data_IF_349033658473
#
_entry.id   IF_349033658473
#
_cell.length_a   1.000
_cell.length_b   1.000
_cell.length_c   1.000
_cell.angle_alpha   90.00
_cell.angle_beta   90.00
_cell.angle_gamma   90.00
#
_symmetry.space_group_name_H-M   'P 1'
#
loop_
_entity.id
_entity.type
_entity.pdbx_description
1 polymer ?
#
# COMPACT_ATOMS: atom_id res chain seq x y z
N UNK A 1 40.05 45.63 -6.93
CA UNK A 1 39.01 45.06 -7.74
C UNK A 1 38.92 43.80 -7.73
N UNK A 2 37.83 43.18 -7.10
CA UNK A 2 37.93 42.26 -7.17
C UNK A 2 38.47 41.18 -8.78
N UNK A 3 39.11 40.54 -8.95
CA UNK A 3 38.86 39.37 -10.01
C UNK A 3 37.69 38.55 -10.29
N UNK A 4 36.67 39.25 -11.21
CA UNK A 4 35.74 38.42 -11.73
C UNK A 4 36.07 36.95 -12.61
N UNK A 5 36.76 36.09 -11.49
CA UNK A 5 37.07 34.44 -12.21
C UNK A 5 36.03 33.89 -13.29
N UNK A 6 35.72 34.43 -14.16
CA UNK A 6 35.12 33.79 -15.32
C UNK A 6 35.38 32.41 -14.95
N UNK A 7 34.22 31.34 -14.39
CA UNK A 7 34.42 29.88 -14.60
C UNK A 7 34.75 29.50 -16.36
N UNK A 8 36.14 29.01 -16.61
CA UNK A 8 35.73 28.94 -18.15
C UNK A 8 35.09 27.53 -18.44
N UNK A 9 34.56 27.90 -19.89
CA UNK A 9 33.47 27.13 -20.77
C UNK A 9 34.28 25.53 -20.07
N UNK A 10 35.25 25.28 -20.36
CA UNK A 10 35.78 24.17 -20.35
C UNK A 10 35.57 23.61 -18.51
N UNK A 11 35.64 24.79 -17.86
CA UNK A 11 35.65 23.73 -15.99
C UNK A 11 33.89 23.77 -15.69
N UNK A 12 33.47 24.53 -16.26
CA UNK A 12 31.82 24.52 -16.46
C UNK A 12 31.30 23.39 -17.12
N UNK A 13 31.88 22.94 -18.21
CA UNK A 13 31.77 21.64 -18.72
C UNK A 13 31.84 20.28 -18.21
N UNK A 14 33.14 20.32 -17.74
CA UNK A 14 33.51 19.15 -16.35
C UNK A 14 32.94 19.27 -15.46
N UNK A 15 32.33 20.14 -14.39
CA UNK A 15 31.44 20.10 -13.53
C UNK A 15 30.18 19.58 -14.19
N UNK A 16 29.56 20.21 -15.40
CA UNK A 16 28.23 19.27 -15.44
C UNK A 16 28.44 18.05 -15.78
N UNK A 17 29.35 17.23 -16.70
CA UNK A 17 29.60 15.94 -16.69
C UNK A 17 29.69 15.03 -15.12
N UNK A 18 30.54 15.58 -14.58
CA UNK A 18 31.23 15.28 -13.51
C UNK A 18 29.33 15.24 -12.39
N UNK A 19 28.87 16.01 -12.46
CA UNK A 19 27.46 15.80 -11.31
C UNK A 19 26.47 15.02 -12.38
N UNK A 20 26.47 15.39 -13.30
CA UNK A 20 25.36 14.12 -14.40
C UNK A 20 26.23 12.77 -14.10
N UNK A 21 27.01 13.11 -14.41
CA UNK A 21 28.16 11.09 -14.04
C UNK A 21 27.38 10.51 -13.16
N UNK A 22 27.57 11.52 -11.81
CA UNK A 22 27.60 11.19 -10.37
C UNK A 22 25.72 10.81 -9.79
N UNK A 23 25.11 11.70 -10.33
CA UNK A 23 23.24 11.46 -10.74
C UNK A 23 23.12 10.15 -11.01
N UNK A 24 23.71 10.09 -11.91
CA UNK A 24 23.10 8.49 -12.73
C UNK A 24 23.64 7.41 -12.29
N UNK A 25 24.85 7.55 -11.78
CA UNK A 25 25.41 6.49 -11.34
C UNK A 25 24.56 6.04 -9.65
N UNK A 26 24.52 6.80 -9.25
CA UNK A 26 23.33 7.53 -8.24
C UNK A 26 21.89 6.43 -8.27
N UNK A 27 21.55 6.53 -9.32
CA UNK A 27 20.34 6.26 -9.95
C UNK A 27 20.45 4.78 -10.17
N UNK A 28 21.60 4.11 -11.18
CA UNK A 28 21.24 2.75 -11.11
C UNK A 28 21.73 2.23 -9.94
N UNK A 29 22.84 2.77 -8.50
CA UNK A 29 22.97 2.04 -7.80
C UNK A 29 21.37 1.65 -6.63
N UNK A 30 20.25 2.98 -6.79
CA UNK A 30 19.16 2.87 -6.04
C UNK A 30 18.32 1.70 -7.21
N UNK A 31 18.46 1.25 -7.68
CA UNK A 31 17.76 0.92 -9.30
C UNK A 31 18.17 -0.85 -8.65
N UNK A 32 19.59 -0.64 -8.76
CA UNK A 32 20.38 -2.14 -8.40
C UNK A 32 20.14 -2.65 -7.26
N UNK A 33 19.85 -1.82 -6.30
CA UNK A 33 19.95 -2.01 -4.50
C UNK A 33 18.15 -2.29 -4.80
N UNK A 34 17.39 -2.01 -5.36
CA UNK A 34 15.69 -2.20 -5.23
C UNK A 34 15.39 -3.58 -5.73
N UNK A 35 16.24 -3.86 -6.80
CA UNK A 35 16.11 -5.01 -7.68
C UNK A 35 16.62 -6.51 -6.98
N UNK A 36 17.77 -5.96 -6.16
CA UNK A 36 17.97 -7.13 -5.27
C UNK A 36 17.66 -7.26 -3.86
N UNK A 37 16.83 -6.40 -3.65
CA UNK A 37 15.88 -6.53 -2.29
C UNK A 37 14.68 -7.78 -2.92
N UNK A 38 15.42 -9.10 -2.25
CA UNK A 38 14.02 -9.80 -2.45
C UNK A 38 13.50 -9.62 -1.25
N UNK A 39 11.85 -9.55 -1.88
CA UNK A 39 10.97 -9.55 -1.05
C UNK A 39 10.96 -10.65 -0.21
N UNK A 40 11.06 -10.82 1.07
CA UNK A 40 10.46 -12.12 1.74
C UNK A 40 9.21 -12.76 1.95
N UNK A 41 8.89 -13.62 1.93
CA UNK A 41 7.66 -14.48 2.24
C UNK A 41 7.01 -13.53 3.49
N UNK A 42 5.82 -13.19 2.90
CA UNK A 42 4.57 -12.34 3.88
C UNK A 42 4.42 -13.06 5.34
N UNK A 43 4.97 -12.04 6.04
CA UNK A 43 4.55 -12.46 7.52
C UNK A 43 3.83 -13.19 7.96
N UNK A 44 2.60 -13.93 8.64
CA UNK A 44 2.16 -14.68 9.13
C UNK A 44 1.70 -13.58 10.48
N UNK A 45 0.52 -12.98 10.11
CA UNK A 45 0.27 -12.01 11.53
C UNK A 45 -1.21 -12.33 12.01
N UNK A 46 -1.32 -12.57 13.17
CA UNK A 46 -2.56 -13.23 13.84
C UNK A 46 -3.39 -11.64 13.70
N UNK A 47 -4.69 -11.68 13.11
CA UNK A 47 -5.05 -10.34 13.09
C UNK A 47 -6.13 -10.33 14.10
N UNK A 48 -7.54 -11.25 14.49
CA UNK A 48 -8.35 -10.98 15.39
C UNK A 48 -8.73 -12.39 15.54
N UNK A 49 -10.14 -12.61 17.00
CA UNK A 49 -10.63 -13.84 17.20
C UNK A 49 -11.86 -13.60 16.47
N UNK A 50 -12.05 -14.63 15.46
CA UNK A 50 -13.03 -15.01 14.65
C UNK A 50 -14.42 -13.90 15.49
N UNK A 51 -14.57 -15.04 16.31
CA UNK A 51 -16.05 -13.84 17.30
C UNK A 51 -15.88 -12.39 17.48
N UNK A 52 -14.38 -11.84 17.66
CA UNK A 52 -14.72 -10.33 17.61
C UNK A 52 -14.86 -10.02 16.48
N UNK A 53 -14.37 -10.40 15.42
CA UNK A 53 -14.43 -10.21 13.64
C UNK A 53 -15.84 -10.25 13.53
N UNK A 54 -16.91 -11.05 13.96
CA UNK A 54 -18.32 -10.85 13.38
C UNK A 54 -19.71 -9.88 14.66
N UNK A 55 -18.80 -10.08 15.97
CA UNK A 55 -19.18 -8.91 16.53
C UNK A 55 -18.88 -7.09 16.10
N UNK A 56 -17.76 -7.22 15.91
CA UNK A 56 -17.64 -5.82 15.66
C UNK A 56 -17.43 -5.75 14.08
N UNK A 57 -17.79 -6.57 12.92
CA UNK A 57 -17.77 -6.58 11.95
C UNK A 57 -16.69 -6.23 10.95
N UNK A 58 -16.02 -5.13 11.32
CA UNK A 58 -14.64 -4.38 10.85
C UNK A 58 -13.58 -4.53 12.04
N UNK A 59 -12.37 -5.12 11.96
CA UNK A 59 -11.35 -4.97 12.65
C UNK A 59 -10.12 -4.07 11.80
N UNK A 60 -9.30 -3.49 12.38
CA UNK A 60 -8.43 -2.51 11.81
C UNK A 60 -7.32 -3.32 12.29
N UNK A 61 -6.09 -3.67 11.34
CA UNK A 61 -4.71 -4.01 11.53
C UNK A 61 -3.83 -3.59 10.91
N UNK A 62 -2.89 -4.30 11.07
CA UNK A 62 -1.26 -3.30 10.24
C UNK A 62 -0.96 -4.79 9.28
N UNK A 63 -0.19 -4.73 7.79
CA UNK A 63 0.07 -5.61 7.45
C UNK A 63 0.40 -4.93 6.13
N UNK A 64 1.53 -5.70 5.28
CA UNK A 64 2.62 -6.85 5.85
C UNK A 64 3.44 -6.32 7.17
N UNK A 65 3.63 -4.87 7.41
CA UNK A 65 4.10 -4.12 8.05
C UNK A 65 3.85 -2.96 8.90
N UNK A 66 3.82 -2.44 10.31
CA UNK A 66 3.82 -1.39 10.96
C UNK A 66 2.61 0.43 10.13
N UNK A 67 3.39 0.45 8.77
CA UNK A 67 2.91 1.52 7.96
C UNK A 67 1.94 0.89 7.14
N UNK A 68 1.27 -0.27 6.70
CA UNK A 68 0.41 -0.56 5.78
C UNK A 68 -0.87 -0.83 6.45
N UNK A 69 -2.04 0.00 7.07
CA UNK A 69 -3.22 -0.20 7.82
C UNK A 69 -3.82 -1.14 6.79
N UNK A 70 -4.58 -1.69 6.92
CA UNK A 70 -5.81 -2.66 6.75
C UNK A 70 -6.82 -2.85 7.34
N UNK A 71 -7.80 -3.65 6.83
CA UNK A 71 -9.14 -3.94 6.89
C UNK A 71 -9.37 -4.84 6.95
N UNK A 72 -10.28 -5.61 8.37
CA UNK A 72 -10.80 -7.22 8.07
C UNK A 72 -11.97 -6.79 8.40
N UNK A 73 -13.01 -7.46 7.84
CA UNK A 73 -14.24 -7.32 7.10
C UNK A 73 -15.30 -8.47 7.47
N UNK A 74 -16.33 -8.63 8.00
CA UNK A 74 -17.14 -9.55 8.21
C UNK A 74 -18.42 -9.51 7.34
N UNK A 75 -18.30 -10.03 6.59
CA UNK A 75 -19.62 -9.86 5.04
C UNK A 75 -20.85 -10.59 5.43
N UNK A 76 -21.02 -11.38 6.68
CA UNK A 76 -22.02 -12.02 7.57
C UNK A 76 -22.00 -13.47 6.83
N UNK A 77 -22.56 -14.36 7.67
CA UNK A 77 -22.57 -15.93 7.09
C UNK A 77 -21.07 -16.38 6.82
N UNK A 78 -20.56 -16.19 7.79
CA UNK A 78 -18.96 -16.58 7.75
C UNK A 78 -17.79 -16.15 6.66
N UNK A 79 -18.39 -15.30 5.84
CA UNK A 79 -17.24 -14.56 5.14
C UNK A 79 -16.69 -13.35 5.22
N UNK A 80 -15.12 -13.76 5.28
CA UNK A 80 -14.14 -12.43 5.70
C UNK A 80 -13.60 -12.55 4.46
N UNK A 81 -13.33 -10.92 4.60
CA UNK A 81 -12.41 -10.40 3.65
C UNK A 81 -11.45 -9.23 4.10
N UNK A 82 -10.41 -9.21 3.24
CA UNK A 82 -9.23 -8.32 4.02
C UNK A 82 -8.65 -7.09 2.93
N UNK A 83 -8.42 -6.04 2.70
CA UNK A 83 -7.90 -5.15 2.65
C UNK A 83 -6.87 -3.95 3.33
N UNK A 84 -5.75 -3.38 2.41
CA UNK A 84 -5.28 -2.55 2.09
C UNK A 84 -6.29 -1.19 2.42
N UNK A 85 -6.39 -0.60 3.92
CA UNK A 85 -7.22 0.52 3.71
C UNK A 85 -6.61 1.58 2.85
N UNK A 86 -5.89 2.05 2.26
CA UNK A 86 -5.29 3.07 1.21
C UNK A 86 -6.12 3.07 -0.15
N UNK A 87 -6.50 3.94 -0.28
CA UNK A 87 -7.28 4.37 -1.38
C UNK A 87 -6.59 4.33 -2.75
N UNK A 88 -6.68 3.10 -4.03
CA UNK A 88 -5.82 3.33 -4.77
C UNK A 88 -5.56 4.64 -6.18
N UNK A 89 -6.12 5.36 -5.60
CA UNK A 89 -6.07 7.04 -6.32
C UNK A 89 -5.25 7.67 -5.67
N UNK A 90 -5.17 8.12 -4.39
CA UNK A 90 -4.02 9.07 -3.63
C UNK A 90 -4.15 8.51 -1.97
N UNK A 91 -4.12 7.18 -1.67
CA UNK A 91 -3.69 6.82 -0.67
C UNK A 91 -4.84 7.03 0.73
N UNK A 92 -5.51 8.38 0.41
CA UNK A 92 -6.55 8.40 1.84
C UNK A 92 -7.24 7.03 2.09
N UNK A 93 -6.91 6.80 3.37
CA UNK A 93 -8.15 5.81 3.94
C UNK A 93 -9.55 5.48 3.96
N UNK A 94 -9.84 4.38 3.49
CA UNK A 94 -11.04 4.19 2.83
C UNK A 94 -12.21 4.01 4.17
N UNK A 95 -13.47 3.88 4.44
CA UNK A 95 -14.20 4.15 5.53
C UNK A 95 -15.07 2.73 4.82
N UNK A 96 -15.22 1.69 6.26
CA UNK A 96 -16.30 0.59 5.34
C UNK A 96 -17.85 1.35 5.77
N UNK A 97 -18.90 1.05 4.93
CA UNK A 97 -20.00 1.29 5.32
C UNK A 97 -20.82 -0.21 4.81
N UNK A 98 -20.86 -1.57 6.05
CA UNK A 98 -20.94 -2.72 5.38
C UNK A 98 -22.71 -2.42 5.39
N UNK A 99 -23.42 -1.31 5.88
CA UNK A 99 -24.66 -1.47 5.36
C UNK A 99 -24.67 -1.38 4.01
N UNK A 100 -24.32 -0.13 3.30
CA UNK A 100 -24.43 -0.48 1.68
C UNK A 100 -23.55 -1.04 0.91
N UNK A 101 -22.67 -2.33 1.79
CA UNK A 101 -22.15 -3.05 1.06
C UNK A 101 -20.55 -2.59 0.43
N UNK A 102 -19.97 -1.42 0.70
CA UNK A 102 -18.84 -0.08 0.76
C UNK A 102 -17.71 -0.01 1.46
N UNK A 103 -16.90 0.14 0.55
CA UNK A 103 -15.50 1.14 1.13
C UNK A 103 -15.85 2.36 0.63
N UNK A 104 -15.87 3.07 1.22
CA UNK A 104 -15.89 4.73 0.87
C UNK A 104 -14.87 5.42 1.14
N UNK A 105 -14.14 6.10 -0.09
CA UNK A 105 -13.05 7.59 0.47
C UNK A 105 -13.66 8.58 0.16
N UNK A 106 -13.40 9.25 1.51
CA UNK A 106 -14.24 10.69 1.76
C UNK A 106 -13.39 11.60 1.35
N UNK A 107 -12.23 11.64 0.49
CA UNK A 107 -11.01 12.99 0.05
C UNK A 107 -11.86 12.85 -1.80
N UNK A 108 -12.44 11.94 -2.14
CA UNK A 108 -12.82 12.53 -3.85
C UNK A 108 -14.13 11.47 -3.86
N UNK A 109 -14.51 10.84 -3.12
CA UNK A 109 -16.13 10.32 -2.80
C UNK A 109 -15.59 8.76 -4.03
N UNK A 110 -14.56 8.33 -3.79
CA UNK A 110 -14.64 6.73 -3.98
C UNK A 110 -14.93 5.70 -3.66
N UNK A 111 -15.77 5.11 -4.31
CA UNK A 111 -16.60 3.57 -3.76
C UNK A 111 -15.74 2.51 -4.62
N UNK A 112 -15.85 1.36 -3.46
CA UNK A 112 -15.48 0.21 -3.74
C UNK A 112 -16.12 -0.62 -3.02
N UNK A 113 -16.43 -1.57 -3.86
CA UNK A 113 -17.54 -2.75 -3.32
C UNK A 113 -17.04 -3.64 -2.26
N UNK A 114 -17.20 -3.64 -0.80
CA UNK A 114 -17.00 -4.72 0.41
C UNK A 114 -16.45 -5.60 0.16
N UNK A 115 -17.32 -6.92 -0.86
CA UNK A 115 -16.75 -7.76 -1.36
C UNK A 115 -16.10 -8.37 -2.02
N UNK A 116 -15.59 -7.44 -2.87
CA UNK A 116 -14.35 -7.70 -4.03
C UNK A 116 -13.28 -6.94 -3.61
N UNK A 117 -13.38 -5.40 -3.23
CA UNK A 117 -12.42 -4.57 -3.33
C UNK A 117 -12.44 -3.73 -4.66
N UNK A 118 -13.07 -4.26 -5.67
CA UNK A 118 -13.23 -3.14 -6.83
C UNK A 118 -13.88 -2.12 -6.93
N UNK A 119 -13.25 -0.89 -7.43
CA UNK A 119 -13.92 0.09 -7.66
C UNK A 119 -15.32 0.20 -8.57
N UNK A 120 -16.52 1.01 -7.78
CA UNK A 120 -17.67 0.94 -8.11
C UNK A 120 -17.82 2.30 -8.38
N UNK A 121 -17.40 3.61 -7.93
CA UNK A 121 -17.51 4.90 -8.58
C UNK A 121 -16.18 6.13 -8.41
N UNK A 122 -16.35 7.13 -8.59
CA UNK A 122 -14.90 7.85 -8.43
C UNK A 122 -14.12 7.70 -9.06
N UNK A 123 -13.17 8.33 -8.75
CA UNK A 123 -11.85 8.47 -9.52
C UNK A 123 -10.53 7.11 -9.66
N UNK A 124 -10.96 6.31 -8.15
CA UNK A 124 -10.03 5.40 -8.04
C UNK A 124 -10.17 4.29 -9.41
N UNK A 125 -9.32 3.75 -10.39
CA UNK A 125 -9.61 2.87 -11.29
C UNK A 125 -8.58 1.58 -10.88
N UNK A 126 -8.73 1.19 -9.98
CA UNK A 126 -7.67 0.00 -9.52
C UNK A 126 -8.55 -0.65 -8.30
N UNK A 127 -8.23 -1.84 -8.27
CA UNK A 127 -8.98 -2.59 -6.82
C UNK A 127 -8.05 -2.19 -5.71
N UNK A 128 -8.63 -1.64 -4.48
CA UNK A 128 -7.60 -2.44 -3.54
C UNK A 128 -6.92 -3.44 -3.28
N UNK A 129 -6.00 -3.31 -2.55
CA UNK A 129 -5.07 -4.18 -2.21
C UNK A 129 -5.45 -5.68 -1.14
N UNK A 130 -5.42 -6.83 -1.96
CA UNK A 130 -6.32 -8.16 -1.20
C UNK A 130 -4.91 -8.51 -0.19
N UNK A 131 -6.11 -8.59 1.19
CA UNK A 131 -5.10 -9.26 1.73
C UNK A 131 -5.44 -10.57 2.50
N UNK A 132 -4.65 -12.04 1.63
CA UNK A 132 -4.92 -13.14 2.11
C UNK A 132 -5.02 -13.78 3.46
N UNK A 133 -6.46 -13.94 3.65
CA UNK A 133 -6.67 -14.31 4.89
C UNK A 133 -7.03 -15.76 5.16
N UNK A 134 -6.85 -16.04 6.69
CA UNK A 134 -7.07 -18.03 6.46
C UNK A 134 -8.08 -17.52 8.50
N UNK A 135 -8.93 -18.05 8.13
CA UNK A 135 -9.34 -18.65 9.13
C UNK A 135 -9.08 -20.30 10.21
N UNK A 136 -8.25 -20.42 11.21
CA UNK A 136 -7.67 -21.78 11.61
C UNK A 136 -8.75 -22.10 12.92
N UNK A 137 -8.19 -23.16 12.81
CA UNK A 137 -8.89 -24.44 14.33
C UNK A 137 -8.84 -23.64 15.30
N UNK A 138 -8.13 -22.58 15.44
CA UNK A 138 -7.20 -21.81 16.51
C UNK A 138 -8.45 -20.65 17.68
N UNK A 139 -9.59 -20.58 16.33
CA UNK A 139 -10.60 -19.66 16.37
C UNK A 139 -9.97 -18.24 15.99
N UNK A 140 -9.04 -18.19 15.34
CA UNK A 140 -8.52 -16.71 14.89
C UNK A 140 -8.50 -16.57 13.17
N UNK A 141 -8.07 -15.06 12.82
CA UNK A 141 -8.64 -14.76 11.56
C UNK A 141 -6.67 -14.89 11.16
N UNK A 142 -5.73 -14.96 10.66
CA UNK A 142 -4.69 -15.03 10.57
C UNK A 142 -4.23 -14.33 8.83
N UNK A 143 -3.51 -13.05 9.09
CA UNK A 143 -2.79 -12.57 7.32
C UNK A 143 -1.85 -13.65 6.76
N UNK A 144 -1.95 -13.92 6.00
CA UNK A 144 -0.90 -14.95 5.24
C UNK A 144 -0.16 -14.12 4.07
N UNK A 145 -0.62 -13.08 3.18
CA UNK A 145 -0.07 -12.90 2.21
C UNK A 145 -0.96 -11.35 1.44
N UNK A 146 -0.52 -10.80 0.37
CA UNK A 146 -0.71 -9.25 0.03
C UNK A 146 -0.89 -8.96 -1.38
N UNK A 147 -2.27 -9.46 -1.76
CA UNK A 147 -2.36 -8.97 -3.29
C UNK A 147 -2.39 -7.71 -3.70
N UNK A 148 -1.68 -7.08 -4.98
CA UNK A 148 -1.81 -5.63 -5.86
C UNK A 148 -1.13 -4.74 -4.79
N UNK A 149 -0.42 -4.76 -3.92
CA UNK A 149 0.14 -3.86 -2.99
C UNK A 149 1.42 -3.26 -4.08
N UNK A 150 1.12 -1.80 -4.11
CA UNK A 150 2.15 -0.90 -5.16
C UNK A 150 3.76 -1.23 -4.73
N UNK A 151 4.62 -1.52 -5.28
CA UNK A 151 6.17 -1.86 -5.38
C UNK A 151 6.34 -0.29 -5.21
#
# INVERSE_FOLDING_TARGET
MPDDDHVARRDFIKFLVLTSGAFVAGQCWIAAASALREKGPFPRLRVTSVAELEARRVVEFRYPDEHEPCLALCLGAGRYVAYGQKCSHLSCAVVPDLDKGELHCPCHNGSFEAATGQPTAGPPRRPLPRVTIEERADGYVWATGMEGHPT
#
